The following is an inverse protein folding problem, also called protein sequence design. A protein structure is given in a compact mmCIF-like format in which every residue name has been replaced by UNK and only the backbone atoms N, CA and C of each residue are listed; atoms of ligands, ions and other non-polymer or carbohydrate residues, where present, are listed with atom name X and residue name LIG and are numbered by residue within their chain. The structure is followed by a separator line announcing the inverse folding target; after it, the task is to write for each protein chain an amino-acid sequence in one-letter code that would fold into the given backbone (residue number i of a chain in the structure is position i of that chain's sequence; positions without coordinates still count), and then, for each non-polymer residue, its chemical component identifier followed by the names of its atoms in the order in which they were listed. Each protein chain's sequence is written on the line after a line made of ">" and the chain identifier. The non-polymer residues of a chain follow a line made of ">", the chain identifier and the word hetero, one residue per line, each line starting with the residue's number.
data_IF_104430569355
#
_entry.id   IF_104430569355
#
_cell.length_a   1.000
_cell.length_b   1.000
_cell.length_c   1.000
_cell.angle_alpha   90.00
_cell.angle_beta   90.00
_cell.angle_gamma   90.00
#
_symmetry.space_group_name_H-M   'P 1'
#
loop_
_entity.id
_entity.type
_entity.pdbx_description
1 polymer ?
#
# COMPACT_ATOMS: atom_id res chain seq x y z
N UNK A 1 5.96 11.32 -22.98
CA UNK A 1 7.45 10.70 -21.88
C UNK A 1 7.36 12.08 -21.24
N UNK A 2 7.51 11.00 -20.00
CA UNK A 2 7.97 12.21 -18.90
C UNK A 2 9.21 13.04 -19.32
N UNK A 3 9.13 14.05 -18.39
CA UNK A 3 10.13 15.02 -17.84
C UNK A 3 11.44 13.85 -18.00
N UNK A 4 12.54 15.05 -18.39
CA UNK A 4 13.88 13.42 -17.88
C UNK A 4 14.11 13.40 -16.38
N UNK A 5 14.47 12.21 -15.69
CA UNK A 5 14.34 12.35 -14.28
C UNK A 5 13.10 11.70 -13.77
N UNK A 6 12.03 12.02 -14.55
CA UNK A 6 10.83 11.43 -13.74
C UNK A 6 10.09 10.01 -13.47
N UNK A 7 10.32 9.01 -13.01
CA UNK A 7 9.69 7.73 -12.64
C UNK A 7 8.17 7.60 -12.96
N UNK A 8 7.67 7.30 -13.68
CA UNK A 8 6.32 6.76 -14.39
C UNK A 8 5.72 5.55 -13.26
N UNK A 9 4.78 5.87 -12.70
CA UNK A 9 3.63 4.77 -11.80
C UNK A 9 2.63 4.67 -12.11
N UNK A 10 1.96 3.50 -12.21
CA UNK A 10 0.70 3.23 -12.41
C UNK A 10 -0.12 2.38 -11.83
N UNK A 11 -1.03 2.53 -11.77
CA UNK A 11 -2.36 1.25 -10.95
C UNK A 11 -3.20 1.03 -11.68
N UNK A 12 -3.41 -0.21 -12.98
CA UNK A 12 -4.01 -0.52 -13.82
C UNK A 12 -5.01 -2.25 -13.29
N UNK A 13 -4.59 -2.38 -12.32
CA UNK A 13 -5.29 -3.92 -12.04
C UNK A 13 -4.31 -5.17 -12.52
N UNK A 14 -4.29 -6.43 -13.34
CA UNK A 14 -3.97 -7.16 -13.62
C UNK A 14 -3.69 -6.99 -14.88
N UNK A 15 -2.64 -7.33 -15.30
CA UNK A 15 -1.60 -7.42 -16.49
C UNK A 15 -1.32 -8.27 -17.38
N UNK A 16 -1.93 -8.63 -18.33
CA UNK A 16 -1.69 -9.89 -19.06
C UNK A 16 -0.16 -9.81 -20.01
N UNK A 17 1.18 -10.23 -19.82
CA UNK A 17 2.24 -10.08 -20.13
C UNK A 17 2.37 -9.34 -21.47
N UNK A 18 1.41 -9.61 -22.34
CA UNK A 18 1.66 -8.60 -23.59
C UNK A 18 1.53 -7.18 -23.17
N UNK A 19 0.30 -6.77 -22.27
CA UNK A 19 0.12 -5.46 -21.97
C UNK A 19 1.48 -4.91 -21.35
N UNK A 20 1.88 -5.94 -20.09
CA UNK A 20 3.09 -5.45 -20.12
C UNK A 20 4.13 -4.87 -20.38
N UNK A 21 4.51 -5.52 -21.29
CA UNK A 21 5.49 -5.21 -22.59
C UNK A 21 5.05 -3.98 -23.14
N UNK A 22 3.99 -3.73 -23.84
CA UNK A 22 3.67 -2.42 -24.47
C UNK A 22 3.67 -1.37 -23.84
N UNK A 23 3.54 -1.58 -22.50
CA UNK A 23 3.25 -0.27 -20.58
C UNK A 23 4.92 -0.38 -20.97
N UNK A 24 5.90 -1.57 -21.27
CA UNK A 24 7.02 -1.10 -20.53
C UNK A 24 8.04 -0.45 -21.64
N UNK A 25 7.57 -0.54 -22.90
CA UNK A 25 7.99 0.10 -24.15
C UNK A 25 7.68 1.63 -24.31
N UNK A 26 6.37 1.49 -24.09
CA UNK A 26 5.38 3.23 -23.72
C UNK A 26 6.36 4.15 -22.40
N UNK A 27 7.77 3.29 -21.70
CA UNK A 27 8.62 4.44 -20.91
C UNK A 27 7.92 4.17 -18.87
N UNK A 28 6.99 2.74 -18.95
CA UNK A 28 6.35 3.17 -17.72
C UNK A 28 7.46 2.14 -16.81
N UNK A 29 7.99 2.90 -15.66
CA UNK A 29 8.89 2.40 -14.92
C UNK A 29 8.34 1.68 -13.66
N UNK A 30 7.00 1.88 -13.12
CA UNK A 30 6.56 0.88 -11.86
C UNK A 30 5.01 0.73 -11.84
N UNK A 31 5.16 -0.47 -11.48
CA UNK A 31 3.11 -0.51 -11.43
C UNK A 31 2.95 -0.52 -10.40
N UNK A 32 1.74 -0.17 -9.06
CA UNK A 32 0.98 -0.48 -8.02
C UNK A 32 0.15 -1.59 -8.30
N UNK A 33 0.21 -2.55 -7.62
CA UNK A 33 -0.15 -4.18 -7.67
C UNK A 33 -0.19 -4.33 -5.73
N UNK A 34 -0.63 -3.69 -4.83
CA UNK A 34 -1.06 -3.97 -3.80
C UNK A 34 -1.25 -5.61 -3.62
N UNK A 35 -0.88 -5.68 -2.45
CA UNK A 35 -1.41 -7.26 -1.63
C UNK A 35 -2.64 -7.12 -0.71
N UNK A 36 -3.29 -6.05 -0.79
CA UNK A 36 -4.24 -5.64 0.14
C UNK A 36 -3.97 -5.95 1.42
N UNK A 37 -4.33 -7.54 1.62
CA UNK A 37 -4.04 -8.10 2.94
C UNK A 37 -3.71 -9.49 3.00
N UNK A 38 -3.88 -10.11 3.88
CA UNK A 38 -2.61 -11.46 4.24
C UNK A 38 -3.78 -12.22 3.52
N UNK A 39 -3.09 -13.65 3.16
CA UNK A 39 -3.88 -15.13 1.74
C UNK A 39 -4.74 -15.27 2.48
N UNK A 40 -5.08 -15.52 3.76
CA UNK A 40 -5.96 -16.10 4.32
C UNK A 40 -7.21 -15.22 4.53
N UNK A 41 -6.64 -13.91 5.19
CA UNK A 41 -8.26 -13.22 4.59
C UNK A 41 -8.64 -12.34 3.89
N UNK A 42 -8.47 -13.26 2.64
CA UNK A 42 -8.09 -12.38 1.06
C UNK A 42 -9.48 -12.83 0.52
N UNK A 43 -9.85 -14.37 0.87
CA UNK A 43 -11.50 -14.48 0.38
C UNK A 43 -12.83 -13.97 1.03
N UNK A 44 -12.21 -12.82 2.15
CA UNK A 44 -13.16 -12.31 3.02
C UNK A 44 -13.56 -11.06 1.93
N UNK A 45 -12.47 -10.37 1.88
CA UNK A 45 -11.49 -9.55 0.96
C UNK A 45 -12.63 -9.08 -0.64
N UNK A 46 -12.20 -10.52 -1.22
CA UNK A 46 -12.17 -10.34 -2.64
C UNK A 46 -12.79 -11.51 -3.12
N UNK A 47 -13.30 -11.19 -3.92
CA UNK A 47 -14.08 -12.24 -4.78
C UNK A 47 -13.84 -12.77 -6.43
N UNK A 48 -13.43 -11.68 -6.74
CA UNK A 48 -12.94 -11.46 -8.25
C UNK A 48 -11.80 -12.29 -8.95
N UNK A 49 -10.97 -12.38 -7.76
CA UNK A 49 -9.66 -13.12 -8.11
C UNK A 49 -9.36 -13.53 -6.78
N UNK A 50 -8.08 -14.62 -6.96
CA UNK A 50 -7.55 -14.68 -6.35
C UNK A 50 -6.55 -14.46 -5.47
N UNK A 51 -5.96 -14.75 -4.22
CA UNK A 51 -4.69 -14.49 -4.00
C UNK A 51 -3.31 -14.47 -4.47
N UNK A 52 -3.20 -16.19 -4.88
CA UNK A 52 -1.82 -16.24 -5.55
C UNK A 52 -2.03 -15.63 -7.39
N UNK A 53 -3.04 -15.68 -7.64
CA UNK A 53 -3.47 -14.60 -8.53
C UNK A 53 -2.75 -13.45 -8.59
N UNK A 54 -2.96 -12.66 -7.76
CA UNK A 54 -2.17 -11.48 -7.26
C UNK A 54 -0.83 -11.31 -7.26
N UNK A 55 -0.36 -12.45 -6.34
CA UNK A 55 1.45 -12.84 -6.04
C UNK A 55 1.86 -12.84 -7.41
N UNK A 56 1.15 -14.14 -8.30
CA UNK A 56 1.82 -14.36 -9.54
C UNK A 56 1.90 -13.46 -10.89
N UNK A 57 0.96 -12.07 -10.69
CA UNK A 57 0.91 -10.85 -11.52
C UNK A 57 2.30 -10.31 -11.02
N UNK A 58 2.42 -10.25 -9.84
CA UNK A 58 3.12 -9.04 -9.31
C UNK A 58 4.92 -10.12 -9.60
N UNK A 59 4.69 -11.18 -9.83
CA UNK A 59 5.95 -11.97 -10.02
C UNK A 59 6.37 -11.72 -11.34
N UNK A 60 5.43 -11.87 -12.54
CA UNK A 60 5.56 -11.75 -13.74
C UNK A 60 5.77 -10.41 -14.23
N UNK A 61 5.49 -9.32 -13.67
CA UNK A 61 5.71 -7.88 -13.44
C UNK A 61 7.57 -7.47 -13.48
N UNK A 62 7.93 -7.80 -12.15
CA UNK A 62 8.96 -8.11 -11.28
C UNK A 62 9.89 -8.81 -12.42
N UNK A 63 9.68 -10.10 -13.14
CA UNK A 63 10.51 -10.71 -14.39
C UNK A 63 10.26 -9.85 -15.65
N UNK A 64 9.86 -8.96 -15.77
CA UNK A 64 9.92 -8.24 -16.94
C UNK A 64 10.39 -6.24 -17.09
N UNK A 65 11.03 -6.58 -15.24
CA UNK A 65 12.04 -5.64 -15.16
C UNK A 65 10.91 -4.16 -14.65
N UNK A 66 9.65 -4.78 -14.21
CA UNK A 66 9.12 -3.22 -13.70
C UNK A 66 9.23 -3.16 -12.09
N UNK A 67 9.33 -1.73 -11.65
CA UNK A 67 9.87 -1.58 -10.20
C UNK A 67 8.41 -1.79 -9.92
N UNK A 68 7.80 -2.52 -8.28
CA UNK A 68 6.78 -2.70 -7.87
C UNK A 68 6.25 -1.89 -6.81
N UNK A 69 5.15 -1.70 -6.43
CA UNK A 69 4.44 -0.73 -5.46
C UNK A 69 3.89 -1.69 -5.02
N UNK A 70 3.72 -1.95 -3.82
CA UNK A 70 3.08 -3.38 -2.69
C UNK A 70 3.06 -3.17 -1.47
N UNK A 71 1.79 -3.25 -1.07
CA UNK A 71 1.59 -3.16 0.16
C UNK A 71 -0.05 -3.60 0.88
N UNK A 72 -0.42 -2.83 1.54
CA UNK A 72 -1.70 -3.17 2.60
C UNK A 72 -2.70 -2.30 3.10
N UNK A 73 -3.51 -3.19 3.10
CA UNK A 73 -4.79 -1.40 3.94
C UNK A 73 -4.71 -2.63 5.64
N UNK A 74 -4.31 -2.06 6.45
CA UNK A 74 -5.16 -2.19 7.68
C UNK A 74 -6.58 -1.87 8.06
N UNK A 75 -7.15 -2.81 8.96
CA UNK A 75 -8.19 -2.03 9.26
C UNK A 75 -9.74 -3.03 8.79
N UNK A 76 -9.38 -4.08 7.67
CA UNK A 76 -10.73 -4.56 6.92
C UNK A 76 -10.85 -5.71 7.41
N UNK A 77 -10.10 -6.15 8.38
CA UNK A 77 -11.21 -7.60 9.35
C UNK A 77 -9.97 -8.33 10.05
N UNK A 78 -8.90 -8.02 9.56
CA UNK A 78 -7.56 -9.06 9.78
C UNK A 78 -7.49 -9.23 11.02
N UNK A 79 -6.58 -9.93 11.47
CA UNK A 79 -6.18 -10.69 12.72
C UNK A 79 -5.11 -9.82 12.83
N UNK A 80 -4.10 -9.76 13.43
CA UNK A 80 -2.87 -9.37 14.06
C UNK A 80 -1.47 -10.42 13.42
N UNK A 81 -2.05 -12.03 13.37
CA UNK A 81 -1.26 -12.50 12.77
C UNK A 81 -1.10 -12.61 11.46
N UNK A 82 -2.74 -12.25 10.79
CA UNK A 82 -2.88 -11.97 9.51
C UNK A 82 -1.76 -10.64 8.63
N UNK A 83 -1.57 -9.51 9.78
CA UNK A 83 -0.80 -8.33 9.41
C UNK A 83 0.64 -8.96 8.81
N UNK A 84 1.70 -9.52 9.91
CA UNK A 84 2.25 -10.09 10.10
C UNK A 84 2.72 -11.10 8.67
N UNK A 85 1.59 -11.86 8.28
CA UNK A 85 1.86 -13.01 7.06
C UNK A 85 1.81 -12.51 5.77
N UNK A 86 1.02 -10.75 6.21
CA UNK A 86 0.66 -10.15 4.24
C UNK A 86 2.60 -9.44 4.52
N UNK A 87 2.85 -9.32 5.55
CA UNK A 87 4.60 -8.14 5.85
C UNK A 87 5.23 -9.22 5.51
N UNK A 88 5.23 -10.65 6.19
CA UNK A 88 6.11 -11.56 5.33
C UNK A 88 6.03 -11.92 3.61
N UNK A 89 4.78 -12.05 2.83
CA UNK A 89 4.75 -12.07 1.78
C UNK A 89 5.54 -10.64 1.18
N UNK A 90 5.26 -9.95 1.42
CA UNK A 90 5.97 -8.48 1.16
C UNK A 90 7.08 -8.40 1.00
N UNK A 91 7.59 -9.13 2.46
CA UNK A 91 9.25 -9.43 2.64
C UNK A 91 9.87 -10.78 1.41
N UNK A 92 9.26 -11.24 1.03
CA UNK A 92 9.32 -12.24 -0.44
C UNK A 92 9.66 -11.56 -1.38
N UNK A 93 8.20 -10.78 -1.70
CA UNK A 93 8.01 -9.83 -2.66
C UNK A 93 9.37 -8.66 -2.88
N UNK A 94 9.78 -8.62 -2.01
CA UNK A 94 10.46 -7.38 -1.61
C UNK A 94 10.44 -6.12 -2.85
N UNK A 95 9.02 -5.17 -2.66
CA UNK A 95 8.94 -4.22 -3.72
C UNK A 95 9.61 -3.12 -3.34
N UNK A 96 10.26 -2.08 -4.26
CA UNK A 96 10.38 -0.76 -4.02
C UNK A 96 10.03 -0.24 -3.34
N UNK A 97 8.93 0.19 -3.30
CA UNK A 97 7.48 0.97 -2.54
C UNK A 97 6.88 0.01 -1.86
N UNK A 98 6.53 0.52 -0.44
CA UNK A 98 5.48 -0.55 0.42
C UNK A 98 4.55 1.07 0.70
N UNK A 99 3.47 0.91 0.12
CA UNK A 99 2.49 1.34 1.07
C UNK A 99 1.54 0.87 1.98
N UNK A 100 1.39 1.49 3.19
CA UNK A 100 0.95 0.88 4.22
C UNK A 100 -0.79 1.65 4.47
N UNK A 101 -1.54 1.66 4.36
CA UNK A 101 -3.09 2.47 4.17
C UNK A 101 -3.90 1.88 5.72
N UNK A 102 -4.16 2.77 6.36
CA UNK A 102 -4.95 2.22 7.31
C UNK A 102 -6.48 2.39 6.96
N UNK A 103 -7.53 1.76 6.77
CA UNK A 103 -8.76 1.91 6.52
C UNK A 103 -9.66 2.74 7.06
N UNK A 104 -9.90 3.87 6.04
CA UNK A 104 -10.82 4.67 6.10
C UNK A 104 -12.55 3.99 5.56
N UNK A 105 -13.16 4.05 6.63
CA UNK A 105 -14.83 3.68 6.13
C UNK A 105 -15.63 4.83 6.07
N UNK A 106 -15.63 4.42 4.34
CA UNK A 106 -16.72 5.52 3.55
C UNK A 106 -18.01 5.00 3.27
N UNK A 107 -18.84 6.24 3.36
CA UNK A 107 -19.99 5.32 3.29
C UNK A 107 -20.55 5.15 1.68
N UNK A 108 -21.22 4.39 1.63
CA UNK A 108 -22.05 3.25 0.59
C UNK A 108 -20.91 2.43 0.30
N UNK A 109 -19.79 1.65 0.98
CA UNK A 109 -19.01 0.85 0.50
C UNK A 109 -19.23 -0.44 1.11
N UNK A 110 -18.95 -1.63 1.52
CA UNK A 110 -18.86 -2.88 1.94
C UNK A 110 -18.48 -2.45 3.34
N UNK A 111 -17.44 -1.75 3.42
CA UNK A 111 -16.46 -1.91 4.93
C UNK A 111 -16.92 -0.38 5.57
N UNK A 112 -18.42 0.56 4.93
CA UNK A 112 -18.62 1.67 5.94
C UNK A 112 -18.93 1.31 7.30
N UNK A 113 -19.27 0.12 7.82
CA UNK A 113 -19.71 0.27 8.61
C UNK A 113 -18.79 -0.96 9.77
N UNK A 114 -17.49 -0.93 9.34
CA UNK A 114 -15.87 -1.49 9.80
C UNK A 114 -15.51 -0.81 11.25
N UNK A 115 -15.64 -1.53 12.16
CA UNK A 115 -15.15 -0.97 13.27
C UNK A 115 -13.74 -1.15 12.92
N UNK A 116 -12.76 0.40 13.42
CA UNK A 116 -11.38 0.28 13.12
C UNK A 116 -11.37 1.29 14.91
N UNK A 117 -11.70 0.92 15.67
CA UNK A 117 -11.66 1.32 16.87
C UNK A 117 -10.14 0.95 17.32
N UNK A 118 -9.40 -0.12 16.63
CA UNK A 118 -8.10 -0.78 17.19
C UNK A 118 -6.97 -0.37 16.54
N UNK A 119 -7.06 0.76 15.70
CA UNK A 119 -6.12 1.81 14.85
C UNK A 119 -6.20 2.97 15.76
N UNK A 120 -5.50 2.30 16.98
CA UNK A 120 -4.84 3.34 17.77
C UNK A 120 -4.00 4.04 17.02
N UNK A 121 -3.10 5.13 17.19
CA UNK A 121 -1.36 5.74 16.81
C UNK A 121 -0.60 4.60 17.09
N UNK A 122 -0.77 4.02 18.06
CA UNK A 122 0.43 3.18 18.83
C UNK A 122 0.53 1.51 18.05
N UNK A 123 -0.73 1.42 17.48
CA UNK A 123 -0.99 0.17 16.84
C UNK A 123 -0.67 0.22 15.31
N UNK A 124 -0.65 1.34 14.56
CA UNK A 124 -0.54 1.85 13.45
C UNK A 124 0.87 1.85 13.26
N UNK A 125 1.39 2.68 14.29
CA UNK A 125 3.17 2.73 14.20
C UNK A 125 3.66 1.25 14.47
N UNK A 126 3.46 0.28 15.64
CA UNK A 126 3.74 -0.84 15.68
C UNK A 126 3.68 -1.55 14.13
N UNK A 127 2.47 -1.35 13.27
CA UNK A 127 2.48 -1.61 11.88
C UNK A 127 3.64 -1.31 11.17
N UNK A 128 3.97 0.14 11.42
CA UNK A 128 4.63 0.66 10.13
C UNK A 128 6.18 0.35 10.73
N UNK A 129 6.45 -0.16 11.97
CA UNK A 129 7.73 -0.53 12.61
C UNK A 129 7.78 -2.10 12.22
N UNK A 130 7.35 -2.57 12.18
CA UNK A 130 7.42 -3.82 11.78
C UNK A 130 7.82 -4.36 10.54
N UNK A 131 7.16 -3.16 9.10
CA UNK A 131 6.99 -3.37 7.77
C UNK A 131 8.88 -2.84 7.77
N UNK A 132 9.35 -1.90 8.42
CA UNK A 132 10.51 -1.23 8.23
C UNK A 132 11.34 -2.69 8.54
N UNK A 133 11.31 -3.43 9.96
CA UNK A 133 12.26 -4.41 10.35
C UNK A 133 12.11 -5.99 9.44
N UNK A 134 11.02 -6.14 8.63
CA UNK A 134 10.64 -7.50 7.79
C UNK A 134 10.93 -6.61 6.46
N UNK A 135 11.05 -5.46 6.15
CA UNK A 135 11.68 -5.34 4.66
C UNK A 135 12.00 -4.31 4.51
N UNK A 136 13.23 -3.51 5.11
CA UNK A 136 14.67 -2.70 5.56
C UNK A 136 15.11 -2.02 4.13
N UNK A 137 14.42 -2.80 3.26
CA UNK A 137 15.19 -1.82 1.68
C UNK A 137 14.24 -1.03 1.29
N UNK A 138 12.62 -1.47 1.08
CA UNK A 138 11.52 -0.62 0.40
C UNK A 138 11.30 0.33 1.12
N UNK A 139 11.23 1.35 0.52
CA UNK A 139 10.40 2.89 0.76
C UNK A 139 9.11 2.51 1.14
N UNK A 140 8.91 2.76 2.76
CA UNK A 140 7.81 2.65 2.74
C UNK A 140 7.06 4.15 2.93
N UNK A 141 5.72 3.78 2.76
CA UNK A 141 4.86 4.95 2.86
C UNK A 141 3.66 4.73 3.54
N UNK A 142 3.44 5.60 4.49
CA UNK A 142 2.18 6.01 5.16
C UNK A 142 1.52 6.71 4.00
N UNK A 143 0.22 6.09 3.76
CA UNK A 143 -0.41 6.68 2.74
C UNK A 143 -1.77 6.88 3.81
N UNK A 144 -3.24 6.31 3.23
CA UNK A 144 -4.21 6.78 3.68
C UNK A 144 -4.27 6.80 4.91
N UNK A 145 -5.18 7.48 5.79
CA UNK A 145 -5.80 7.28 7.03
C UNK A 145 -4.47 7.66 7.79
N UNK A 146 -3.53 8.54 7.52
CA UNK A 146 -2.53 9.38 8.12
C UNK A 146 -3.10 10.01 9.54
N UNK A 147 -3.81 11.21 8.88
CA UNK A 147 -4.55 12.21 9.20
C UNK A 147 -5.48 11.68 10.37
N UNK A 148 -6.25 10.82 9.99
CA UNK A 148 -7.38 10.21 11.31
C UNK A 148 -6.53 9.66 12.62
N UNK A 149 -5.59 8.45 12.13
CA UNK A 149 -5.33 7.68 12.77
C UNK A 149 -3.47 8.70 14.00
N UNK A 150 -2.87 9.50 13.12
CA UNK A 150 -2.28 9.84 13.99
C UNK A 150 -2.18 11.36 14.19
N UNK A 151 -3.69 11.83 14.17
CA UNK A 151 -3.75 13.33 14.35
C UNK A 151 -3.02 13.93 15.56
N UNK A 152 -2.06 15.16 14.80
CA UNK A 152 -1.18 15.66 16.52
C UNK A 152 -0.20 14.66 16.71
N UNK A 153 0.41 13.30 16.35
CA UNK A 153 1.28 12.79 16.64
C UNK A 153 2.22 12.40 14.81
N UNK A 154 1.93 12.74 13.82
CA UNK A 154 2.58 12.74 12.78
C UNK A 154 4.11 12.93 12.33
N UNK A 155 4.83 13.10 13.30
CA UNK A 155 6.21 13.85 13.66
C UNK A 155 6.67 12.00 13.68
N UNK A 156 6.32 11.34 14.42
CA UNK A 156 6.36 10.37 15.17
C UNK A 156 6.74 9.35 13.99
N UNK A 157 5.95 9.61 12.43
CA UNK A 157 6.04 8.62 11.70
C UNK A 157 7.68 8.96 10.42
N UNK A 158 7.89 9.96 10.94
CA UNK A 158 9.38 10.10 10.27
C UNK A 158 10.16 9.57 10.39
N UNK A 159 10.00 8.95 11.69
CA UNK A 159 11.43 8.04 12.69
C UNK A 159 11.35 6.58 11.48
N UNK A 160 9.95 5.88 11.02
CA UNK A 160 9.56 5.03 10.39
C UNK A 160 9.79 4.92 8.85
N UNK A 161 9.09 5.72 8.39
CA UNK A 161 8.91 5.94 6.86
C UNK A 161 9.26 6.71 6.23
N UNK A 162 10.16 6.49 4.63
CA UNK A 162 10.44 7.40 3.66
C UNK A 162 9.93 8.44 3.19
N UNK A 163 8.43 8.59 3.49
CA UNK A 163 7.19 8.86 2.57
C UNK A 163 5.93 8.81 3.26
N UNK A 164 5.36 10.25 3.02
CA UNK A 164 3.51 10.20 3.42
C UNK A 164 2.78 11.04 2.38
N UNK A 165 1.62 10.70 2.38
CA UNK A 165 1.14 11.45 1.42
C UNK A 165 0.45 12.84 1.97
N UNK A 166 0.92 13.89 1.32
CA UNK A 166 1.02 15.05 1.80
C UNK A 166 -0.16 16.28 1.39
N UNK A 167 -1.44 15.32 1.04
CA UNK A 167 -2.82 15.85 0.35
C UNK A 167 -3.72 14.89 0.79
N UNK A 168 -4.98 14.87 0.28
CA UNK A 168 -6.29 13.78 0.29
C UNK A 168 -5.70 12.44 -0.56
N UNK A 169 -6.50 11.51 -0.42
CA UNK A 169 -6.42 10.41 -0.86
C UNK A 169 -7.78 10.03 -1.74
N UNK A 170 -7.47 10.05 -2.82
CA UNK A 170 -8.68 9.48 -3.63
C UNK A 170 -9.98 10.59 -3.83
N UNK A 171 -10.56 9.95 -2.77
CA UNK A 171 -12.34 10.34 -2.25
C UNK A 171 -12.45 10.74 -1.10
N UNK A 172 -11.38 10.81 -0.46
CA UNK A 172 -11.18 11.46 1.17
C UNK A 172 -10.00 12.84 1.41
N UNK A 173 -11.20 13.51 2.10
CA UNK A 173 -10.43 14.95 1.92
C UNK A 173 -9.37 14.37 3.44
N UNK A 174 -7.92 15.10 2.29
CA UNK A 174 -7.04 15.03 3.76
C UNK A 174 -6.35 16.64 4.21
N UNK A 175 -5.08 16.70 4.91
CA UNK A 175 -4.82 18.04 5.15
C UNK A 175 -3.96 18.80 3.58
N UNK A 176 -3.93 19.83 3.90
CA UNK A 176 -2.89 20.75 2.93
C UNK A 176 -1.78 20.34 2.69
N UNK A 177 -0.97 20.92 1.86
CA UNK A 177 0.38 20.51 1.59
C UNK A 177 1.18 21.46 2.83
N UNK A 178 -0.05 22.94 3.08
CA UNK A 178 1.30 23.93 3.64
C UNK A 178 1.02 22.87 4.95
N UNK A 179 -0.01 22.98 5.64
CA UNK A 179 -0.36 22.25 6.89
C UNK A 179 0.43 20.32 7.20
N UNK A 180 1.09 20.38 6.17
CA UNK A 180 1.72 18.56 6.18
C UNK A 180 2.90 19.03 6.53
N UNK A 181 3.56 20.20 5.75
CA UNK A 181 5.28 20.83 6.06
C UNK A 181 5.48 21.33 6.86
N UNK A 182 4.51 22.10 8.29
CA UNK A 182 4.92 22.30 9.52
C UNK A 182 4.67 21.51 10.03
#
# INVERSE_FOLDING_TARGET
>A
RSEEGTHLCCSIGFLTKKQALMLKEAGLDRINHNLNTSRSNYPNICTTHTYEQRVNNIHMLQDLGFEICSGGIIGMGESKEDVVDMLLDLKEINPEALPINFLIPIKGTPLQDRDTSNLTPEYCLKVLCLARLLVPTSDIRCAAGREIYFKGREKELLTVVNSIFASGYLTADGQGIQDTIK
#
